data_IF_578273712253
#
_entry.id   IF_578273712253
#
_cell.length_a   1.000
_cell.length_b   1.000
_cell.length_c   1.000
_cell.angle_alpha   90.00
_cell.angle_beta   90.00
_cell.angle_gamma   90.00
#
_symmetry.space_group_name_H-M   'P 1'
#
loop_
_entity.id
_entity.type
_entity.pdbx_description
1 polymer ?
#
# COMPACT_ATOMS: atom_id res chain seq x y z
N UNK A 1 -13.11 -15.56 -20.89
CA UNK A 1 -11.85 -14.55 -21.54
C UNK A 1 -10.74 -15.33 -21.88
N UNK A 2 -10.25 -16.21 -23.15
CA UNK A 2 -8.69 -16.49 -23.32
C UNK A 2 -8.09 -15.72 -22.99
N UNK A 3 -6.79 -15.73 -22.17
CA UNK A 3 -5.58 -15.55 -22.11
C UNK A 3 -4.62 -14.76 -22.50
N UNK A 4 -4.40 -13.54 -23.73
CA UNK A 4 -3.28 -13.81 -24.34
C UNK A 4 -1.70 -14.64 -24.64
N UNK A 5 -1.17 -14.78 -25.52
CA UNK A 5 -0.03 -15.20 -25.65
C UNK A 5 1.10 -14.26 -25.62
N UNK A 6 1.13 -12.90 -25.90
CA UNK A 6 1.76 -12.17 -25.71
C UNK A 6 1.38 -10.35 -25.48
N UNK A 7 1.85 -10.14 -24.20
CA UNK A 7 1.47 -8.59 -23.75
C UNK A 7 2.74 -7.91 -23.14
N UNK A 8 3.34 -6.26 -23.96
CA UNK A 8 4.23 -5.83 -23.77
C UNK A 8 4.55 -5.74 -22.21
N UNK A 9 3.48 -5.15 -21.42
CA UNK A 9 3.36 -5.27 -19.68
C UNK A 9 2.95 -6.35 -18.78
N UNK A 10 3.20 -7.15 -18.35
CA UNK A 10 2.55 -8.28 -17.41
C UNK A 10 2.43 -7.65 -15.49
N UNK A 11 1.83 -7.43 -15.26
CA UNK A 11 1.14 -7.15 -14.19
C UNK A 11 0.64 -8.07 -13.23
N UNK A 12 1.25 -8.91 -12.24
CA UNK A 12 0.96 -9.27 -11.49
C UNK A 12 0.57 -9.12 -9.81
N UNK A 13 -0.96 -9.33 -9.72
CA UNK A 13 -1.87 -9.09 -8.41
C UNK A 13 -2.58 -7.76 -8.75
N UNK A 14 -3.66 -8.11 -8.81
CA UNK A 14 -5.35 -7.01 -8.87
C UNK A 14 -5.63 -6.63 -7.57
N UNK A 15 -4.60 -6.18 -6.66
CA UNK A 15 -4.85 -5.29 -5.46
C UNK A 15 -4.18 -3.91 -5.79
N UNK A 16 -4.37 -2.92 -4.62
CA UNK A 16 -4.30 -1.73 -4.63
C UNK A 16 -2.98 -1.39 -6.06
N UNK A 17 -1.57 -1.94 -5.37
CA UNK A 17 -0.68 -1.74 -6.18
C UNK A 17 -0.77 -2.01 -7.72
N UNK A 18 -1.07 -3.41 -7.67
CA UNK A 18 -0.94 -3.52 -9.69
C UNK A 18 -2.19 -3.12 -10.09
N UNK A 19 -3.36 -2.60 -9.87
CA UNK A 19 -4.90 -2.15 -10.27
C UNK A 19 -4.07 -0.43 -10.95
N UNK A 20 -2.95 -0.18 -9.51
CA UNK A 20 -2.67 1.39 -9.36
C UNK A 20 -1.88 1.34 -10.25
N UNK A 21 -0.53 1.08 -10.51
CA UNK A 21 0.38 0.37 -11.66
C UNK A 21 -0.25 0.13 -13.23
N UNK A 22 -0.82 -0.40 -13.46
CA UNK A 22 -1.76 -0.31 -14.42
C UNK A 22 -2.27 0.67 -14.90
N UNK A 23 -3.68 1.39 -14.21
CA UNK A 23 -3.86 2.81 -14.45
C UNK A 23 -2.85 3.77 -14.54
N UNK A 24 -2.34 3.87 -13.80
CA UNK A 24 -1.12 5.16 -14.47
C UNK A 24 -0.31 4.51 -15.39
N UNK A 25 0.03 3.64 -15.48
CA UNK A 25 1.08 3.48 -16.67
C UNK A 25 0.41 3.45 -18.41
N UNK A 26 -1.07 3.07 -18.24
CA UNK A 26 -2.18 3.09 -19.10
C UNK A 26 -2.18 4.56 -19.50
N UNK A 27 -2.28 5.79 -18.38
CA UNK A 27 -2.30 7.09 -18.98
C UNK A 27 -0.91 7.49 -19.60
N UNK A 28 0.32 7.06 -18.96
CA UNK A 28 1.41 7.71 -19.14
C UNK A 28 1.81 7.32 -20.60
N UNK A 29 2.01 6.07 -20.76
CA UNK A 29 1.64 5.47 -22.10
C UNK A 29 1.01 6.39 -23.28
N UNK A 30 -0.16 6.53 -22.86
CA UNK A 30 -0.76 7.78 -24.07
C UNK A 30 -0.83 8.90 -23.83
N UNK A 31 -0.27 9.42 -22.99
CA UNK A 31 0.50 10.58 -22.52
C UNK A 31 1.59 10.78 -23.58
N UNK A 32 2.49 9.66 -23.67
CA UNK A 32 3.89 9.77 -24.58
C UNK A 32 3.49 9.51 -25.68
N UNK A 33 1.99 8.93 -26.11
CA UNK A 33 1.65 8.55 -27.56
C UNK A 33 3.22 7.27 -27.86
N UNK A 34 3.41 6.39 -27.32
CA UNK A 34 4.41 5.10 -26.93
C UNK A 34 3.37 3.71 -26.39
N UNK A 35 1.96 3.68 -26.39
CA UNK A 35 1.60 2.66 -25.99
C UNK A 35 0.04 3.09 -25.53
N UNK A 36 -0.59 2.09 -25.29
CA UNK A 36 -1.58 2.31 -24.46
C UNK A 36 -2.18 1.60 -23.18
N UNK A 37 -3.35 1.11 -23.14
CA UNK A 37 -3.63 0.25 -21.72
C UNK A 37 -4.13 -1.28 -22.24
N UNK A 38 -4.13 -1.12 -23.82
CA UNK A 38 -4.09 -2.14 -24.14
C UNK A 38 -3.06 -3.44 -24.45
N UNK A 39 -1.45 -2.28 -23.92
CA UNK A 39 -0.25 -3.28 -24.18
C UNK A 39 -0.31 -3.82 -22.59
N UNK A 40 -1.14 -3.99 -21.74
CA UNK A 40 -0.75 -3.97 -20.19
C UNK A 40 -1.99 -5.31 -20.07
N UNK A 41 -1.71 -6.30 -19.39
CA UNK A 41 -2.21 -7.19 -18.21
C UNK A 41 -2.09 -7.40 -17.18
N UNK A 42 -3.14 -7.63 -16.70
CA UNK A 42 -3.39 -7.96 -15.32
C UNK A 42 -3.54 -9.17 -14.61
N UNK A 43 -2.77 -9.69 -14.26
CA UNK A 43 -3.36 -11.14 -13.48
C UNK A 43 -3.49 -11.15 -12.13
N UNK A 44 -4.57 -12.10 -11.89
CA UNK A 44 -4.54 -12.10 -10.50
C UNK A 44 -4.97 -14.15 -10.24
N UNK A 45 -4.67 -14.29 -9.16
CA UNK A 45 -4.91 -16.11 -9.05
C UNK A 45 -5.93 -16.29 -8.63
N UNK A 46 -7.26 -15.48 -8.03
CA UNK A 46 -8.32 -14.70 -7.43
C UNK A 46 -9.25 -14.16 -8.04
N UNK A 47 -8.41 -13.07 -7.86
CA UNK A 47 -9.91 -11.87 -8.57
C UNK A 47 -9.19 -10.21 -7.61
N UNK A 48 -9.73 -9.61 -8.47
CA UNK A 48 -9.55 -8.22 -7.71
C UNK A 48 -9.80 -7.98 -6.71
N UNK A 49 -9.12 -7.58 -5.53
CA UNK A 49 -9.28 -7.18 -4.17
C UNK A 49 -9.07 -8.25 -3.49
N UNK A 50 -9.04 -9.30 -4.12
CA UNK A 50 -8.87 -10.78 -3.01
C UNK A 50 -7.97 -10.72 -1.83
N UNK A 51 -7.29 -10.00 -2.04
CA UNK A 51 -6.04 -9.94 -0.89
C UNK A 51 -5.83 -9.16 -0.03
N UNK A 52 -4.74 -8.57 0.90
CA UNK A 52 -4.69 -7.52 1.63
C UNK A 52 -5.68 -6.38 1.32
N UNK A 53 -5.58 -5.80 0.01
CA UNK A 53 -6.24 -4.47 -0.34
C UNK A 53 -8.12 -4.71 -0.08
N UNK A 54 -8.60 -6.10 -0.04
CA UNK A 54 -9.63 -6.37 0.51
C UNK A 54 -10.32 -6.85 1.97
N UNK A 55 -9.31 -6.20 2.80
CA UNK A 55 -9.25 -6.84 4.50
C UNK A 55 -8.72 -5.37 4.57
N UNK A 56 -8.68 -4.81 4.39
CA UNK A 56 -7.50 -3.26 4.76
C UNK A 56 -8.71 -2.28 5.51
N UNK A 57 -8.56 -2.39 6.51
CA UNK A 57 -9.31 -1.25 7.38
C UNK A 57 -9.93 0.20 6.47
N UNK A 58 -8.95 0.42 5.23
CA UNK A 58 -9.30 1.32 4.59
C UNK A 58 -9.19 3.22 5.20
N UNK A 59 -8.34 3.45 6.18
CA UNK A 59 -8.15 4.56 6.77
C UNK A 59 -6.78 5.10 5.38
N UNK A 60 -7.32 6.64 5.43
CA UNK A 60 -6.62 7.18 5.09
C UNK A 60 -6.31 8.38 5.64
N UNK A 61 -4.68 8.61 6.03
CA UNK A 61 -4.04 9.59 6.86
C UNK A 61 -2.39 9.84 6.47
N UNK A 62 -1.96 10.81 6.68
CA UNK A 62 -0.07 11.15 6.73
C UNK A 62 0.13 10.91 8.19
N UNK A 63 -0.41 10.78 9.19
CA UNK A 63 0.31 10.39 10.52
C UNK A 63 1.28 8.98 10.56
N UNK A 64 2.35 9.76 9.90
CA UNK A 64 3.24 8.80 9.70
C UNK A 64 5.43 9.20 10.29
N UNK A 65 5.70 8.62 11.26
CA UNK A 65 7.29 9.35 11.70
C UNK A 65 8.19 9.75 10.37
N UNK A 66 8.28 8.27 9.19
CA UNK A 66 9.00 8.23 8.03
C UNK A 66 8.73 9.76 7.14
N UNK A 67 9.46 10.92 6.77
CA UNK A 67 10.04 11.59 5.95
C UNK A 67 9.19 10.77 4.51
N UNK A 68 9.59 10.45 4.15
CA UNK A 68 8.48 9.44 3.01
C UNK A 68 7.73 8.68 2.77
N UNK A 69 7.08 8.21 3.57
CA UNK A 69 5.51 7.93 3.75
C UNK A 69 4.56 8.83 4.09
N UNK A 70 5.05 10.03 4.60
CA UNK A 70 4.38 11.20 4.53
C UNK A 70 4.58 11.98 3.64
N UNK A 71 5.02 12.02 2.47
CA UNK A 71 5.64 12.64 1.79
C UNK A 71 4.44 11.84 0.32
N UNK A 72 4.34 10.39 0.59
CA UNK A 72 3.91 9.78 -0.46
C UNK A 72 2.13 9.99 -0.04
N UNK A 73 2.17 9.83 0.93
CA UNK A 73 0.77 9.98 1.84
C UNK A 73 0.06 11.56 1.20
N UNK A 74 0.92 12.52 1.70
CA UNK A 74 0.35 13.81 0.91
C UNK A 74 -0.17 13.62 -0.73
N UNK A 75 0.99 12.91 -1.28
CA UNK A 75 0.44 13.01 -3.12
C UNK A 75 -0.98 12.08 -3.10
N UNK A 76 -1.12 10.52 -1.81
CA UNK A 76 -2.21 9.67 -2.35
C UNK A 76 -3.22 10.40 -1.77
N UNK A 77 -3.33 11.21 -0.94
CA UNK A 77 -4.97 11.88 -0.65
C UNK A 77 -5.16 12.70 -1.80
N UNK A 78 -4.47 13.27 -2.74
CA UNK A 78 -4.95 14.24 -3.95
C UNK A 78 -5.59 12.92 -5.00
N UNK A 79 -5.08 12.33 -4.70
CA UNK A 79 -5.43 10.59 -5.80
C UNK A 79 -7.23 10.54 -4.91
N UNK A 80 -7.18 9.91 -3.69
CA UNK A 80 -8.65 9.71 -3.64
C UNK A 80 -9.62 11.30 -3.48
N UNK A 81 -9.10 12.35 -3.62
CA UNK A 81 -10.02 13.25 -3.65
C UNK A 81 -10.03 13.95 -5.01
N UNK A 82 -9.31 13.04 -5.58
CA UNK A 82 -9.82 13.41 -7.48
C UNK A 82 -10.80 12.54 -7.82
N UNK A 83 -11.62 11.71 -7.38
CA UNK A 83 -12.71 11.22 -7.47
C UNK A 83 -13.14 10.33 -6.64
N UNK A 84 -13.86 10.72 -5.14
CA UNK A 84 -13.98 10.67 -3.96
C UNK A 84 -15.30 9.98 -4.21
N UNK A 85 -16.40 9.89 -4.94
CA UNK A 85 -17.33 9.20 -5.60
C UNK A 85 -17.23 7.96 -5.96
N UNK A 86 -16.41 7.45 -6.97
CA UNK A 86 -15.78 6.65 -7.33
C UNK A 86 -15.16 5.71 -6.44
N UNK A 87 -13.88 6.46 -5.82
CA UNK A 87 -13.32 5.81 -4.80
C UNK A 87 -13.91 5.40 -3.20
N UNK A 88 -15.16 5.78 -3.41
CA UNK A 88 -16.07 5.64 -1.99
C UNK A 88 -14.97 6.30 -0.61
N UNK A 89 -14.31 7.91 -0.60
CA UNK A 89 -13.71 8.58 0.11
C UNK A 89 -14.80 9.09 0.32
N UNK A 90 -14.29 9.56 1.86
CA UNK A 90 -14.93 10.18 2.89
C UNK A 90 -14.48 11.13 3.35
N UNK A 91 -13.91 12.15 3.15
CA UNK A 91 -13.00 12.99 3.58
C UNK A 91 -13.57 13.51 5.26
N UNK A 92 -13.29 13.01 6.10
CA UNK A 92 -13.89 12.64 7.27
C UNK A 92 -12.65 13.47 8.37
N UNK A 93 -11.12 13.47 7.76
CA UNK A 93 -9.93 13.43 8.73
C UNK A 93 -9.40 12.14 9.34
N UNK A 94 -8.93 12.12 9.93
CA UNK A 94 -7.76 11.49 11.11
C UNK A 94 -7.34 12.26 11.85
N UNK A 95 -7.65 11.59 13.52
CA UNK A 95 -7.39 11.83 14.71
C UNK A 95 -6.59 10.90 15.50
N UNK A 96 -5.43 11.38 15.56
CA UNK A 96 -4.42 10.75 16.70
C UNK A 96 -5.08 10.99 17.91
N UNK A 97 -5.20 10.86 19.05
CA UNK A 97 -5.24 11.19 20.63
C UNK A 97 -4.74 10.56 21.04
N UNK A 98 -3.64 10.81 22.45
CA UNK A 98 -2.21 10.26 22.84
C UNK A 98 -2.97 10.48 24.04
N UNK A 99 -1.95 9.67 25.06
CA UNK A 99 -1.72 9.80 26.41
C UNK A 99 0.19 10.86 26.55
N UNK A 100 0.48 11.03 27.69
CA UNK A 100 2.10 12.01 28.30
C UNK A 100 3.14 11.03 26.83
N UNK A 101 3.06 9.90 27.29
CA UNK A 101 4.08 9.01 26.63
C UNK A 101 3.83 9.21 25.42
N UNK A 102 3.04 9.65 24.34
CA UNK A 102 3.05 9.56 22.98
C UNK A 102 3.66 11.29 22.49
N UNK A 103 3.57 11.51 23.80
CA UNK A 103 3.29 13.62 23.25
C UNK A 103 4.64 13.98 22.22
N UNK A 104 5.64 13.56 22.55
CA UNK A 104 6.57 14.35 21.96
C UNK A 104 6.82 13.56 20.67
N UNK A 105 6.49 12.40 19.77
CA UNK A 105 6.27 11.46 18.54
C UNK A 105 5.25 11.98 18.14
N UNK A 106 3.93 12.81 18.73
CA UNK A 106 2.70 13.22 18.26
C UNK A 106 2.83 14.54 17.59
N UNK A 107 3.98 14.99 18.55
CA UNK A 107 4.35 16.50 18.20
C UNK A 107 5.69 16.85 17.23
N UNK A 108 6.55 16.26 17.15
CA UNK A 108 7.53 15.56 16.05
C UNK A 108 6.28 15.40 14.91
N UNK A 109 5.59 14.08 14.61
CA UNK A 109 4.82 14.39 13.37
C UNK A 109 4.30 15.55 12.95
N UNK A 110 3.53 16.13 13.93
CA UNK A 110 2.54 17.45 13.44
C UNK A 110 3.65 18.19 12.98
N UNK A 111 5.18 18.91 13.37
CA UNK A 111 6.11 19.68 13.03
C UNK A 111 6.40 19.12 11.35
N UNK A 112 6.90 17.87 11.45
CA UNK A 112 7.15 17.29 9.98
C UNK A 112 5.69 17.72 9.02
N UNK A 113 4.35 17.47 9.53
CA UNK A 113 3.22 17.57 8.85
C UNK A 113 3.15 19.44 7.67
N UNK A 114 3.43 19.96 8.95
CA UNK A 114 3.64 21.29 8.86
C UNK A 114 4.97 21.78 7.64
N UNK A 115 5.92 21.22 7.57
CA UNK A 115 7.09 21.57 7.17
C UNK A 115 6.46 21.14 5.23
N UNK A 116 5.78 19.86 5.17
CA UNK A 116 5.36 19.95 3.92
C UNK A 116 4.02 20.06 3.16
N UNK A 117 3.67 21.11 4.14
CA UNK A 117 1.93 22.06 4.20
C UNK A 117 0.76 21.15 4.23
N UNK A 118 1.25 19.95 4.66
CA UNK A 118 -0.45 19.01 5.11
C UNK A 118 -0.94 19.98 6.21
N UNK A 119 -2.26 19.95 5.84
CA UNK A 119 -3.21 20.65 7.30
C UNK A 119 -3.73 19.67 8.18
N UNK A 120 -2.98 20.32 9.23
CA UNK A 120 -3.28 19.27 10.65
C UNK A 120 -3.52 20.06 11.73
N UNK A 121 -3.89 19.91 13.05
CA UNK A 121 -3.83 20.83 13.80
C UNK A 121 -3.32 20.00 15.52
N UNK A 122 -2.43 20.60 16.10
CA UNK A 122 -2.51 19.43 17.46
C UNK A 122 -2.76 20.86 18.43
N UNK A 123 -3.16 19.96 19.52
CA UNK A 123 -3.95 20.33 20.48
C UNK A 123 -2.76 20.19 21.58
N UNK A 124 -2.60 20.61 23.12
CA UNK A 124 -1.90 20.17 23.71
C UNK A 124 -2.17 20.60 25.48
N UNK A 125 -2.11 19.40 26.24
CA UNK A 125 -2.10 19.53 27.55
C UNK A 125 -3.86 19.30 27.88
N UNK A 126 -4.11 18.52 28.80
CA UNK A 126 -5.36 17.48 29.14
C UNK A 126 -6.71 18.53 29.11
N UNK A 127 -6.26 19.58 29.63
CA UNK A 127 -7.69 20.94 29.92
C UNK A 127 -8.38 21.08 28.25
N UNK A 128 -7.45 21.41 26.96
CA UNK A 128 -7.48 21.90 25.73
C UNK A 128 -7.78 21.03 25.05
N UNK A 129 -7.11 19.57 25.17
CA UNK A 129 -7.51 18.28 24.71
C UNK A 129 -9.70 17.53 25.19
N UNK A 130 -8.92 18.01 26.12
CA UNK A 130 -10.79 17.72 26.81
C UNK A 130 -11.68 18.85 26.50
N UNK A 131 -11.53 19.93 26.31
CA UNK A 131 -12.07 21.25 25.38
C UNK A 131 -12.68 20.89 24.11
N UNK A 132 -11.46 20.66 23.11
CA UNK A 132 -11.36 20.48 21.75
C UNK A 132 -12.37 18.94 21.46
N UNK A 133 -11.84 18.15 22.40
CA UNK A 133 -13.00 16.80 22.13
C UNK A 133 -13.87 16.84 22.17
N UNK A 134 -14.02 17.53 22.95
CA UNK A 134 -16.03 17.45 23.41
C UNK A 134 -16.98 18.47 22.65
N UNK A 135 -15.99 19.37 21.61
CA UNK A 135 -16.69 20.18 20.25
C UNK A 135 -17.13 19.49 19.60
N UNK A 136 -16.11 18.10 19.29
CA UNK A 136 -16.49 17.74 18.36
C UNK A 136 -17.34 16.29 18.86
N UNK A 137 -17.02 16.00 19.86
CA UNK A 137 -17.64 14.84 20.09
C UNK A 137 -18.13 15.07 21.63
N UNK A 138 -19.59 15.43 21.80
CA UNK A 138 -20.98 15.88 22.72
C UNK A 138 -20.28 14.89 23.94
N UNK A 139 -20.41 13.70 23.79
CA UNK A 139 -20.32 12.41 25.07
C UNK A 139 -19.03 11.76 25.23
N UNK A 140 -17.97 12.97 24.88
CA UNK A 140 -16.39 12.31 25.17
C UNK A 140 -15.89 12.48 26.45
N UNK A 141 -15.51 11.21 26.67
CA UNK A 141 -15.12 10.63 28.19
C UNK A 141 -14.05 10.19 28.05
N UNK A 142 -13.05 10.07 27.74
CA UNK A 142 -11.79 9.36 27.25
C UNK A 142 -10.85 10.25 28.81
N UNK A 143 -9.97 9.23 29.42
CA UNK A 143 -9.03 10.11 30.64
C UNK A 143 -7.43 9.92 29.70
N UNK A 144 -6.90 10.44 30.33
CA UNK A 144 -5.83 10.73 30.41
C UNK A 144 -4.96 11.23 28.97
N UNK A 145 -5.75 11.77 28.10
CA UNK A 145 -5.47 12.64 27.08
C UNK A 145 -4.38 13.73 26.89
N UNK A 146 -3.42 14.10 26.12
CA UNK A 146 -2.84 15.19 26.62
C UNK A 146 -2.42 15.64 25.50
N UNK A 147 -2.48 14.79 24.45
CA UNK A 147 -2.21 15.47 23.20
C UNK A 147 -3.57 14.84 21.82
N UNK A 148 -3.63 15.97 20.98
CA UNK A 148 -4.51 15.46 20.00
C UNK A 148 -4.01 15.83 18.68
N UNK A 149 -3.37 15.02 17.60
CA UNK A 149 -3.00 15.57 16.15
C UNK A 149 -4.40 15.31 15.23
N UNK A 150 -5.02 16.34 14.63
CA UNK A 150 -6.22 16.33 14.00
C UNK A 150 -5.89 16.60 12.50
N UNK A 151 -5.74 15.25 12.03
CA UNK A 151 -5.23 15.85 9.98
C UNK A 151 -7.07 16.31 9.54
N UNK A 152 -6.76 17.20 9.07
CA UNK A 152 -8.21 17.57 8.26
C UNK A 152 -8.39 16.76 6.72
N UNK A 153 -7.51 16.40 5.70
CA UNK A 153 -7.26 15.75 4.64
C UNK A 153 -6.73 14.58 5.36
N UNK A 154 -7.81 13.95 4.83
CA UNK A 154 -7.74 12.31 5.16
C UNK A 154 -9.39 11.48 5.68
N UNK A 155 -9.66 10.45 5.82
CA UNK A 155 -10.57 10.12 6.42
C UNK A 155 -10.47 8.48 5.92
N UNK A 156 -11.29 7.87 5.45
CA UNK A 156 -11.75 6.13 5.21
C UNK A 156 -12.08 6.50 3.85
N UNK A 157 -11.92 5.03 3.41
CA UNK A 157 -12.65 4.19 1.69
C UNK A 157 -12.90 2.97 2.40
N UNK A 158 -14.35 3.04 1.16
CA UNK A 158 -14.43 1.51 1.26
C UNK A 158 -13.73 0.58 0.14
N UNK A 159 -12.61 -0.17 0.52
CA UNK A 159 -11.66 -0.03 0.02
C UNK A 159 -11.72 -1.64 -0.78
N UNK A 160 -13.01 -2.14 -1.33
CA UNK A 160 -13.73 -3.13 -2.24
C UNK A 160 -14.12 -2.49 -2.99
N UNK A 161 -15.04 -1.44 -2.41
CA UNK A 161 -15.40 -0.12 -3.52
C UNK A 161 -14.55 0.67 -4.36
N UNK A 162 -13.73 1.12 -3.73
CA UNK A 162 -12.29 1.48 -4.36
C UNK A 162 -11.26 0.87 -5.20
N UNK A 163 -11.23 -0.46 -5.29
CA UNK A 163 -10.52 -1.13 -5.62
C UNK A 163 -11.21 -1.90 -7.52
N UNK A 164 -12.53 -2.01 -7.11
CA UNK A 164 -13.44 -1.80 -8.16
C UNK A 164 -13.54 -0.78 -8.83
N UNK A 165 -13.43 0.18 -8.32
CA UNK A 165 -13.65 0.94 -9.65
C UNK A 165 -12.39 1.69 -10.04
N UNK A 166 -10.98 1.69 -9.19
CA UNK A 166 -9.68 1.19 -10.19
C UNK A 166 -9.66 0.75 -11.17
N UNK A 167 -9.93 -1.03 -10.78
CA UNK A 167 -10.02 -1.89 -11.83
C UNK A 167 -11.06 -1.27 -12.97
N UNK A 168 -11.93 -0.99 -13.18
CA UNK A 168 -12.79 -0.19 -13.91
C UNK A 168 -12.34 1.23 -14.65
N UNK A 169 -11.72 1.96 -14.20
CA UNK A 169 -10.79 2.83 -14.58
C UNK A 169 -9.54 2.36 -15.51
N UNK A 170 -8.97 1.35 -14.62
CA UNK A 170 -7.68 1.00 -15.74
C UNK A 170 -8.56 -0.01 -17.15
N UNK A 171 -9.70 -0.63 -16.82
CA UNK A 171 -10.28 -1.33 -17.96
C UNK A 171 -11.03 -0.27 -18.93
N UNK A 172 -11.36 0.77 -18.46
CA UNK A 172 -11.86 2.22 -19.36
C UNK A 172 -10.84 2.68 -20.09
N UNK A 173 -9.47 2.29 -20.15
CA UNK A 173 -8.24 2.89 -20.70
C UNK A 173 -7.75 1.63 -21.57
N UNK A 174 -8.29 0.73 -21.65
CA UNK A 174 -8.01 -0.62 -22.15
C UNK A 174 -7.42 -1.82 -21.48
N UNK A 175 -6.96 -1.80 -20.35
CA UNK A 175 -6.18 -2.65 -19.44
C UNK A 175 -7.12 -4.04 -19.34
N UNK A 176 -6.20 -5.15 -19.39
CA UNK A 176 -7.80 -6.42 -19.41
C UNK A 176 -6.84 -6.96 -18.25
N UNK A 177 -7.57 -6.97 -17.17
CA UNK A 177 -7.41 -7.67 -16.11
C UNK A 177 -8.19 -9.70 -16.25
N UNK A 178 -7.11 -10.50 -15.99
CA UNK A 178 -7.43 -11.68 -15.53
C UNK A 178 -7.65 -12.49 -14.35
N UNK A 179 -8.76 -12.69 -13.92
CA UNK A 179 -9.18 -13.27 -12.40
C UNK A 179 -9.06 -15.09 -12.54
N UNK A 180 -8.71 -15.40 -11.88
CA UNK A 180 -8.33 -16.91 -12.01
C UNK A 180 -6.92 -17.47 -12.37
N UNK A 181 -6.33 -16.68 -12.82
CA UNK A 181 -4.77 -16.73 -13.10
C UNK A 181 -3.84 -16.62 -12.75
N UNK A 182 -3.33 -18.31 -12.00
CA UNK A 182 -2.15 -17.98 -11.08
C UNK A 182 -0.45 -17.83 -12.00
N UNK A 183 0.19 -17.39 -11.65
CA UNK A 183 1.44 -17.31 -12.21
C UNK A 183 2.10 -18.32 -11.11
N UNK A 184 3.20 -19.32 -12.60
CA UNK A 184 3.60 -20.24 -11.50
C UNK A 184 5.25 -20.75 -11.99
N UNK A 185 5.65 -19.69 -12.68
CA UNK A 185 7.11 -19.51 -13.54
C UNK A 185 7.43 -18.63 -14.08
N UNK A 186 8.93 -18.36 -14.59
CA UNK A 186 9.11 -17.34 -15.25
C UNK A 186 10.29 -18.12 -15.69
N UNK A 187 10.25 -18.24 -17.35
CA UNK A 187 10.98 -18.14 -18.43
C UNK A 187 11.97 -16.98 -18.78
N UNK A 188 13.50 -17.87 -18.90
CA UNK A 188 14.74 -16.68 -19.35
C UNK A 188 14.64 -16.79 -21.09
N UNK A 189 15.31 -15.74 -21.37
CA UNK A 189 15.76 -15.66 -22.75
C UNK A 189 17.42 -16.23 -22.27
N UNK A 190 18.45 -16.21 -23.46
CA UNK A 190 19.81 -16.70 -23.47
C UNK A 190 20.86 -15.68 -22.87
N UNK A 191 20.24 -14.36 -22.32
CA UNK A 191 21.02 -13.27 -21.43
C UNK A 191 20.63 -13.07 -19.93
N UNK A 192 19.31 -14.45 -19.62
CA UNK A 192 18.87 -14.75 -18.78
C UNK A 192 17.78 -13.57 -18.14
N UNK A 193 17.50 -12.48 -19.17
CA UNK A 193 15.88 -11.73 -19.09
C UNK A 193 15.08 -12.74 -18.85
N UNK A 194 13.89 -12.15 -18.03
CA UNK A 194 12.39 -12.81 -18.12
C UNK A 194 12.35 -12.43 -19.64
N UNK A 195 11.92 -13.47 -20.15
CA UNK A 195 10.49 -13.10 -21.83
C UNK A 195 9.53 -13.78 -21.83
N UNK A 196 9.34 -14.86 -20.55
CA UNK A 196 7.89 -15.53 -20.48
C UNK A 196 6.99 -15.27 -19.10
N UNK A 197 5.97 -15.28 -18.98
CA UNK A 197 5.68 -16.12 -17.56
C UNK A 197 4.29 -16.94 -17.59
N UNK A 198 5.07 -18.19 -17.43
CA UNK A 198 4.12 -19.29 -16.46
C UNK A 198 3.16 -19.04 -16.27
N UNK A 199 1.71 -19.66 -16.42
CA UNK A 199 0.62 -19.06 -15.40
C UNK A 199 -0.27 -20.46 -15.59
N UNK A 200 -1.13 -20.94 -14.64
CA UNK A 200 -1.94 -21.90 -14.73
C UNK A 200 -2.94 -22.14 -16.33
N UNK A 201 -2.91 -21.12 -16.87
CA UNK A 201 -3.51 -21.04 -18.01
C UNK A 201 -2.53 -20.98 -19.58
N UNK A 202 -1.77 -21.41 -19.69
CA UNK A 202 -0.38 -21.00 -20.37
C UNK A 202 0.40 -20.06 -20.30
N UNK A 203 1.41 -19.93 -21.19
CA UNK A 203 2.50 -19.22 -21.32
C UNK A 203 2.21 -17.69 -22.01
N UNK A 204 3.14 -16.80 -21.49
CA UNK A 204 2.44 -15.40 -21.92
C UNK A 204 3.88 -14.44 -22.32
N UNK A 205 4.72 -14.48 -23.36
CA UNK A 205 5.50 -13.59 -23.81
C UNK A 205 5.55 -11.90 -23.40
N UNK A 206 6.57 -11.48 -22.65
CA UNK A 206 6.30 -10.08 -22.13
C UNK A 206 7.65 -9.49 -21.82
N UNK A 207 7.46 -7.94 -22.11
CA UNK A 207 9.08 -7.67 -22.36
C UNK A 207 9.04 -6.67 -20.86
N UNK A 208 8.32 -6.59 -19.95
CA UNK A 208 7.96 -5.86 -18.47
C UNK A 208 6.98 -6.88 -17.76
N UNK A 209 7.60 -6.94 -16.80
CA UNK A 209 7.02 -7.87 -15.37
C UNK A 209 7.22 -7.14 -14.43
N UNK A 210 5.65 -6.81 -13.78
CA UNK A 210 5.96 -6.23 -12.46
C UNK A 210 5.07 -6.94 -11.46
N UNK A 211 5.61 -7.62 -10.44
CA UNK A 211 4.92 -7.99 -9.36
C UNK A 211 4.65 -7.17 -8.42
N UNK A 212 3.27 -7.10 -7.70
CA UNK A 212 2.71 -6.55 -7.41
C UNK A 212 1.36 -7.35 -6.18
N UNK A 213 2.29 -8.49 -5.92
CA UNK A 213 1.38 -9.51 -5.60
C UNK A 213 1.65 -9.61 -3.39
N UNK A 214 1.47 -8.56 -2.90
CA UNK A 214 1.27 -7.95 -2.01
C UNK A 214 2.25 -9.01 -0.57
N UNK A 215 1.45 -9.39 0.22
CA UNK A 215 2.57 -10.20 0.91
C UNK A 215 2.88 -12.02 0.41
N UNK A 216 2.05 -12.05 -0.41
CA UNK A 216 2.72 -13.34 -1.90
C UNK A 216 4.31 -12.74 -2.52
N UNK A 217 4.44 -12.01 -2.43
CA UNK A 217 6.00 -10.87 -3.19
C UNK A 217 6.74 -12.39 -3.01
N UNK A 218 7.34 -13.18 -1.88
CA UNK A 218 8.22 -13.58 -1.58
C UNK A 218 8.56 -14.41 -2.23
N UNK A 219 7.43 -15.83 -2.78
CA UNK A 219 7.23 -16.55 -3.28
C UNK A 219 7.61 -16.14 -4.97
N UNK A 220 7.36 -15.40 -5.43
CA UNK A 220 7.36 -14.68 -6.86
C UNK A 220 9.50 -14.12 -6.92
N UNK A 221 10.18 -13.68 -5.60
CA UNK A 221 11.28 -13.67 -4.88
C UNK A 221 12.14 -14.71 -5.40
N UNK A 222 11.66 -15.67 -4.09
CA UNK A 222 12.19 -17.54 -4.73
C UNK A 222 11.81 -17.59 -6.17
N UNK A 223 11.06 -17.89 -6.71
CA UNK A 223 10.82 -17.87 -7.90
C UNK A 223 11.99 -17.30 -9.00
N UNK A 224 12.13 -16.05 -8.86
CA UNK A 224 13.28 -15.24 -9.52
C UNK A 224 15.01 -15.95 -9.12
N UNK A 225 14.96 -16.40 -8.19
CA UNK A 225 16.07 -16.97 -7.56
C UNK A 225 16.98 -15.77 -7.04
N UNK A 226 16.12 -14.67 -6.42
CA UNK A 226 16.73 -13.14 -6.03
C UNK A 226 17.32 -13.74 -4.78
N UNK A 227 18.39 -12.88 -4.33
CA UNK A 227 18.77 -12.91 -2.94
C UNK A 227 17.72 -13.23 -1.66
N UNK A 228 18.41 -14.31 -0.45
CA UNK A 228 17.28 -14.40 0.02
C UNK A 228 18.08 -13.67 1.50
N UNK A 229 19.21 -12.72 1.60
CA UNK A 229 19.48 -11.79 2.54
C UNK A 229 20.27 -10.34 1.87
N UNK A 230 20.19 -8.89 2.35
CA UNK A 230 20.61 -8.51 2.10
C UNK A 230 21.48 -7.39 3.17
N UNK A 231 22.10 -6.50 2.70
CA UNK A 231 22.85 -5.66 3.66
C UNK A 231 21.72 -4.52 4.04
N UNK A 232 22.27 -4.02 4.97
CA UNK A 232 20.98 -2.79 5.10
C UNK A 232 22.25 -1.55 6.19
N UNK A 233 22.26 -0.66 5.58
CA UNK A 233 22.74 0.46 6.06
C UNK A 233 22.07 1.03 7.07
N UNK A 234 22.33 1.08 8.49
CA UNK A 234 21.56 2.12 9.57
C UNK A 234 21.77 3.68 8.89
N UNK A 235 20.82 4.00 9.56
CA UNK A 235 20.51 5.76 8.79
C UNK A 235 21.13 6.56 9.93
N UNK A 236 21.40 5.93 11.34
CA UNK A 236 21.73 6.48 12.66
C UNK A 236 22.90 6.44 12.84
N UNK A 237 23.91 5.77 12.90
CA UNK A 237 25.01 5.51 12.86
C UNK A 237 26.25 5.09 11.65
N UNK A 238 25.52 4.78 10.38
CA UNK A 238 26.02 3.99 9.77
C UNK A 238 26.36 2.55 8.89
N UNK A 239 26.55 2.12 10.52
CA UNK A 239 26.67 0.53 10.56
C UNK A 239 26.41 -0.31 9.55
N UNK A 240 26.37 -1.64 9.21
CA UNK A 240 26.43 -2.18 8.28
C UNK A 240 25.92 -3.46 8.65
N UNK A 241 24.67 -3.84 8.93
CA UNK A 241 24.01 -5.45 8.97
C UNK A 241 24.12 -5.98 7.94
N UNK A 242 25.03 -7.10 7.91
CA UNK A 242 25.21 -8.21 6.61
C UNK A 242 24.01 -9.07 7.19
N UNK A 243 24.04 -9.90 5.89
CA UNK A 243 23.16 -11.29 5.90
C UNK A 243 21.62 -11.09 6.56
N UNK A 244 21.10 -10.09 6.36
CA UNK A 244 19.76 -9.80 6.98
C UNK A 244 18.54 -10.92 6.12
N UNK A 245 18.20 -11.83 6.40
CA UNK A 245 16.83 -12.07 6.00
C UNK A 245 16.10 -11.06 5.03
N UNK A 246 15.53 -11.01 3.93
CA UNK A 246 15.02 -9.95 3.06
C UNK A 246 13.12 -9.95 3.69
N UNK A 247 13.06 -11.07 4.16
CA UNK A 247 11.24 -11.49 4.09
C UNK A 247 10.63 -11.98 5.42
N UNK A 248 11.89 -11.69 6.81
CA UNK A 248 11.80 -12.36 7.94
C UNK A 248 10.31 -11.64 8.16
N UNK A 249 9.55 -10.30 8.09
CA UNK A 249 8.34 -9.87 8.71
C UNK A 249 7.40 -10.59 7.48
N UNK A 250 7.14 -11.03 6.48
CA UNK A 250 6.08 -11.94 5.60
C UNK A 250 5.97 -13.45 6.29
N UNK A 251 6.77 -13.86 7.07
CA UNK A 251 6.76 -15.35 7.41
C UNK A 251 5.59 -15.17 8.57
N UNK A 252 5.37 -14.22 9.37
CA UNK A 252 4.67 -14.03 10.42
C UNK A 252 3.45 -13.56 9.99
N UNK A 253 2.79 -13.21 9.03
CA UNK A 253 1.85 -12.71 8.27
C UNK A 253 1.17 -13.70 7.48
N UNK A 254 1.95 -14.76 6.71
CA UNK A 254 1.15 -16.05 6.44
C UNK A 254 1.02 -16.95 7.95
N UNK A 255 1.51 -16.65 8.91
CA UNK A 255 1.29 -17.76 9.63
C UNK A 255 0.01 -17.27 10.11
N UNK A 256 -1.09 -18.14 10.81
CA UNK A 256 -2.31 -18.14 10.97
C UNK A 256 -1.97 -16.77 12.75
N UNK A 257 -2.98 -15.88 12.36
CA UNK A 257 -3.13 -15.04 13.38
C UNK A 257 -3.14 -16.03 14.80
N UNK A 258 -2.14 -15.91 15.31
CA UNK A 258 -2.33 -16.23 16.81
C UNK A 258 -1.78 -17.25 17.19
N UNK A 259 -0.85 -17.94 16.87
CA UNK A 259 -0.29 -18.82 17.94
C UNK A 259 1.27 -19.56 17.52
N UNK A 260 1.82 -18.62 17.60
CA UNK A 260 2.86 -18.60 18.02
C UNK A 260 2.79 -18.93 19.23
N UNK A 261 3.22 -19.89 20.36
CA UNK A 261 3.18 -19.51 21.93
C UNK A 261 4.65 -18.83 22.02
N UNK A 262 5.48 -18.72 21.10
CA UNK A 262 6.94 -18.22 21.60
C UNK A 262 6.49 -16.82 20.77
N UNK A 263 5.74 -16.18 20.24
CA UNK A 263 5.75 -14.79 19.58
C UNK A 263 5.27 -13.56 21.50
N UNK A 264 6.46 -13.52 21.48
CA UNK A 264 6.54 -12.37 22.99
C UNK A 264 5.57 -11.04 22.01
N UNK A 265 4.21 -11.08 22.05
CA UNK A 265 3.74 -9.55 21.73
C UNK A 265 4.51 -8.91 22.88
N UNK A 266 5.07 -7.87 22.89
CA UNK A 266 5.38 -6.41 23.49
C UNK A 266 4.42 -5.91 24.08
N UNK A 267 4.31 -6.03 25.47
CA UNK A 267 2.93 -5.17 25.90
C UNK A 267 3.06 -3.62 25.65
N UNK A 268 4.51 -3.38 25.22
CA UNK A 268 4.56 -1.70 24.86
C UNK A 268 4.15 -0.82 23.95
N UNK A 269 3.30 -1.71 23.17
CA UNK A 269 2.63 -0.79 21.43
C UNK A 269 3.82 -0.78 20.79
N UNK A 270 5.02 -1.48 20.89
CA UNK A 270 5.52 -1.05 19.09
C UNK A 270 5.36 -2.75 18.57
#
# INVERSE_FOLDING_TARGET
MAIPNRSTYVIVGAGIHGLSTAYHLALELKSRGIGSGKDIIVLDKTGVCAGASGIACGVIRNNYYQSSMRELMAHSVKVWESDPQAYSYHPVGYMQVSCERMHSDVATIYQQQQAIGYQSTFVEGKADCERYMKGIFGDWQAQGITSVLHEMPGGYSNNTRAMLALAAKAEGEGVQIFSGVEVTGFSRDNAGSISAIETSRGVIESDYVVIAAGPWAGKFWDMLEMPATISIKSPTDGSIANDVPMWVYWSLQEGTLGVDPNMQVSNDGT
#
